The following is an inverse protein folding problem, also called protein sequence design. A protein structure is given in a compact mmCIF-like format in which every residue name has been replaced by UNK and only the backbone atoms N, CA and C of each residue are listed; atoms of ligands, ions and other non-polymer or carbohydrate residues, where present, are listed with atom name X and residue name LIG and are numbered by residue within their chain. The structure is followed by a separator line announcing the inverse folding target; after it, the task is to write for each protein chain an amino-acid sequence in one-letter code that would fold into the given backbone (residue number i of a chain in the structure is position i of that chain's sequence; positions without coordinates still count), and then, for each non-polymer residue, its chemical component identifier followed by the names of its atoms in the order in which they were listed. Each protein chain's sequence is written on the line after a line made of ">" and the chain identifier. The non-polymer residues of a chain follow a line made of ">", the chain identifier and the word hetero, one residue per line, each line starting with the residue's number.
data_IF_124206923727
#
_entry.id   IF_124206923727
#
_cell.length_a   1.000
_cell.length_b   1.000
_cell.length_c   1.000
_cell.angle_alpha   90.00
_cell.angle_beta   90.00
_cell.angle_gamma   90.00
#
_symmetry.space_group_name_H-M   'P 1'
#
loop_
_entity.id
_entity.type
_entity.pdbx_description
1 polymer ?
#
# COMPACT_ATOMS: atom_id res chain seq x y z
N UNK A 1 -0.07 0.87 -5.95
CA UNK A 1 1.04 0.00 -5.17
C UNK A 1 2.40 0.85 -5.27
N UNK A 2 2.59 0.51 -6.84
CA UNK A 2 3.91 1.24 -6.82
C UNK A 2 3.83 2.65 -6.64
N UNK A 3 3.29 3.71 -7.47
CA UNK A 3 3.15 5.65 -7.28
C UNK A 3 3.00 5.52 -5.51
N UNK A 4 1.58 5.16 -4.94
CA UNK A 4 1.98 5.47 -3.59
C UNK A 4 2.98 5.01 -2.86
N UNK A 5 4.30 3.90 -2.45
CA UNK A 5 5.63 3.72 -2.01
C UNK A 5 6.59 4.40 -2.74
N UNK A 6 6.28 5.15 -3.85
CA UNK A 6 7.08 6.30 -4.07
C UNK A 6 7.12 7.37 -3.66
N UNK A 7 5.62 7.59 -3.30
CA UNK A 7 5.34 9.04 -3.09
C UNK A 7 5.60 8.89 -1.61
N UNK A 8 5.00 7.85 -0.78
CA UNK A 8 5.38 7.33 0.70
C UNK A 8 6.99 7.89 1.06
N UNK A 9 8.00 7.24 0.39
CA UNK A 9 9.53 7.29 -0.48
C UNK A 9 9.84 8.73 -0.09
N UNK A 10 9.45 9.44 -1.22
CA UNK A 10 9.90 11.07 -1.61
C UNK A 10 9.33 11.79 -0.34
N UNK A 11 8.26 11.80 0.56
CA UNK A 11 7.78 12.11 1.19
C UNK A 11 8.50 12.22 2.78
N UNK A 12 9.34 11.65 2.81
CA UNK A 12 10.60 11.20 3.76
C UNK A 12 9.80 10.85 5.27
N UNK A 13 8.38 10.16 5.35
CA UNK A 13 7.66 9.74 6.63
C UNK A 13 8.30 8.73 7.00
N UNK A 14 8.76 8.25 6.08
CA UNK A 14 9.35 6.77 6.70
C UNK A 14 10.34 7.20 8.02
N UNK A 15 11.34 8.05 8.12
CA UNK A 15 12.25 7.77 8.90
C UNK A 15 11.43 8.46 10.63
N UNK A 16 10.26 9.26 10.37
CA UNK A 16 9.35 9.47 11.70
C UNK A 16 8.98 8.54 12.88
N UNK A 17 8.78 7.29 12.30
CA UNK A 17 8.28 6.18 13.68
C UNK A 17 8.60 4.75 13.27
N UNK A 18 8.92 3.89 14.38
CA UNK A 18 9.53 2.65 14.06
C UNK A 18 8.71 1.80 13.53
N UNK A 19 6.87 2.32 13.35
CA UNK A 19 5.88 1.81 13.26
C UNK A 19 5.86 2.39 11.57
N UNK A 20 6.28 3.13 10.95
CA UNK A 20 6.30 3.57 9.39
C UNK A 20 7.07 3.19 8.67
N UNK A 21 8.44 2.68 9.56
CA UNK A 21 9.35 1.83 8.67
C UNK A 21 8.89 0.54 8.61
N UNK A 22 8.21 0.21 9.81
CA UNK A 22 7.39 -1.39 9.57
C UNK A 22 6.28 -1.06 8.10
N UNK A 23 5.45 -0.24 8.64
CA UNK A 23 4.43 -0.03 7.18
C UNK A 23 5.23 -0.23 5.66
N UNK A 24 6.54 0.51 5.93
CA UNK A 24 7.17 0.76 4.29
C UNK A 24 7.84 -0.70 3.94
N UNK A 25 7.88 -1.27 4.78
CA UNK A 25 8.78 -2.91 4.59
C UNK A 25 7.31 -4.11 3.80
N UNK A 26 6.36 -3.89 4.92
CA UNK A 26 5.06 -4.48 4.23
C UNK A 26 4.59 -3.87 2.83
N UNK A 27 4.69 -2.48 2.58
CA UNK A 27 3.96 -2.00 1.42
C UNK A 27 5.13 -2.86 0.58
N UNK A 28 6.41 -2.76 0.60
CA UNK A 28 7.45 -3.04 -0.44
C UNK A 28 7.50 -4.50 -0.61
N UNK A 29 6.91 -5.43 0.05
CA UNK A 29 6.29 -6.65 0.21
C UNK A 29 5.75 -7.05 -0.53
N UNK A 30 4.20 -6.65 -0.68
CA UNK A 30 3.16 -6.64 -1.11
C UNK A 30 3.00 -5.85 -2.71
N UNK A 31 4.13 -5.30 -2.66
CA UNK A 31 4.29 -4.44 -4.03
C UNK A 31 5.24 -5.18 -4.99
N UNK A 32 6.08 -6.23 -4.54
CA UNK A 32 6.94 -7.10 -4.79
C UNK A 32 6.23 -8.32 -5.09
N UNK A 33 5.36 -8.83 -4.51
CA UNK A 33 4.35 -9.91 -4.57
C UNK A 33 3.17 -9.66 -6.05
N UNK A 34 3.19 -8.42 -5.99
CA UNK A 34 2.16 -8.20 -7.46
C UNK A 34 2.82 -7.45 -8.58
N UNK A 35 4.07 -7.12 -8.48
CA UNK A 35 4.84 -7.42 -9.76
C UNK A 35 5.50 -8.92 -10.17
N UNK A 36 5.54 -9.99 -9.63
CA UNK A 36 5.87 -10.97 -9.45
C UNK A 36 4.70 -11.96 -10.11
N UNK A 37 3.33 -11.66 -9.45
CA UNK A 37 2.10 -12.16 -10.00
C UNK A 37 1.36 -11.53 -11.13
N UNK A 38 1.75 -10.28 -11.46
CA UNK A 38 1.57 -10.12 -12.46
C UNK A 38 2.59 -10.36 -13.89
N UNK A 39 3.92 -10.94 -13.43
CA UNK A 39 4.79 -11.13 -14.95
C UNK A 39 3.84 -12.36 -14.81
N UNK A 40 4.05 -13.66 -13.86
CA UNK A 40 3.65 -14.59 -14.14
C UNK A 40 1.76 -14.92 -14.77
N UNK A 41 1.40 -13.91 -14.46
CA UNK A 41 0.49 -14.05 -15.02
C UNK A 41 -0.20 -13.57 -16.76
N UNK A 42 0.65 -12.78 -17.11
CA UNK A 42 0.81 -12.67 -18.37
C UNK A 42 1.71 -13.83 -18.92
N UNK A 43 2.83 -14.24 -18.86
CA UNK A 43 3.28 -15.87 -19.22
C UNK A 43 2.51 -16.76 -19.06
N UNK A 44 1.66 -17.32 -17.76
CA UNK A 44 0.56 -17.94 -18.02
C UNK A 44 -0.31 -17.67 -19.13
N UNK A 45 -0.83 -16.65 -19.13
CA UNK A 45 -1.90 -16.21 -20.73
C UNK A 45 -1.33 -16.61 -21.63
N UNK A 46 -0.20 -16.21 -22.08
CA UNK A 46 0.20 -16.32 -23.32
C UNK A 46 0.50 -17.96 -23.11
N UNK A 47 0.80 -18.63 -22.42
CA UNK A 47 1.14 -20.05 -21.93
C UNK A 47 -0.05 -20.89 -22.89
N UNK A 48 -1.63 -20.30 -21.71
CA UNK A 48 -2.80 -20.87 -22.20
C UNK A 48 -3.33 -20.93 -23.60
N UNK A 49 -2.66 -19.74 -24.03
CA UNK A 49 -3.34 -19.32 -25.75
C UNK A 49 -2.77 -19.98 -26.53
N UNK A 50 -1.58 -20.48 -26.64
CA UNK A 50 -0.60 -20.96 -27.72
C UNK A 50 -0.54 -23.19 -27.33
N UNK A 51 -0.58 -23.16 -25.64
CA UNK A 51 -0.81 -24.41 -26.12
C UNK A 51 -1.78 -25.16 -25.51
N UNK A 52 -2.68 -24.98 -24.84
CA UNK A 52 -4.09 -25.21 -24.66
C UNK A 52 -4.08 -26.40 -23.66
N UNK A 53 -2.75 -26.20 -22.83
CA UNK A 53 -2.53 -27.44 -21.67
C UNK A 53 -3.59 -27.09 -20.73
N UNK A 54 -4.10 -28.20 -20.42
CA UNK A 54 -5.48 -28.37 -19.09
C UNK A 54 -4.40 -28.08 -17.93
N UNK A 55 -5.32 -27.41 -17.00
CA UNK A 55 -4.84 -26.55 -15.64
C UNK A 55 -4.21 -25.35 -16.08
N UNK A 56 -3.80 -24.77 -17.15
CA UNK A 56 -2.91 -23.40 -16.98
C UNK A 56 -3.66 -22.45 -16.54
N UNK A 57 -4.83 -22.43 -16.82
CA UNK A 57 -6.41 -21.29 -17.04
C UNK A 57 -6.32 -20.86 -15.33
N UNK A 58 -6.62 -22.20 -14.68
CA UNK A 58 -6.39 -22.60 -13.18
C UNK A 58 -4.90 -21.82 -12.36
N UNK A 59 -4.34 -22.29 -13.04
CA UNK A 59 -2.88 -21.14 -12.76
C UNK A 59 -2.36 -19.75 -12.71
N UNK A 60 -3.22 -19.60 -13.98
CA UNK A 60 -3.41 -18.11 -14.45
C UNK A 60 -4.29 -17.36 -12.92
N UNK A 61 -5.18 -18.01 -13.14
CA UNK A 61 -6.48 -17.28 -12.36
C UNK A 61 -5.72 -17.02 -11.14
N UNK A 62 -5.23 -18.00 -10.10
CA UNK A 62 -4.58 -17.96 -9.27
C UNK A 62 -3.22 -16.93 -9.03
N UNK A 63 -2.49 -16.94 -10.21
CA UNK A 63 -1.57 -15.64 -9.75
C UNK A 63 -2.49 -13.90 -9.82
N UNK A 64 -3.75 -14.14 -10.54
CA UNK A 64 -4.43 -13.04 -10.72
C UNK A 64 -5.03 -12.63 -9.02
N UNK A 65 -5.59 -13.67 -8.60
CA UNK A 65 -6.17 -13.59 -6.95
C UNK A 65 -4.55 -12.92 -6.07
N UNK A 66 -3.63 -13.89 -6.63
CA UNK A 66 -2.34 -13.55 -5.70
C UNK A 66 -2.18 -12.00 -5.80
N UNK A 67 -2.56 -11.39 -6.96
CA UNK A 67 -2.73 -9.38 -7.28
C UNK A 67 -3.60 -8.98 -6.64
N UNK A 68 -4.74 -9.54 -6.50
CA UNK A 68 -6.04 -9.03 -5.35
C UNK A 68 -5.49 -8.97 -4.15
N UNK A 69 -4.86 -10.44 -3.53
CA UNK A 69 -4.65 -10.29 -2.32
C UNK A 69 -3.37 -9.47 -1.81
N UNK A 70 -2.55 -9.71 -2.98
CA UNK A 70 -1.50 -8.15 -2.38
C UNK A 70 -1.72 -6.99 -2.29
N UNK A 71 -2.85 -6.62 -3.29
CA UNK A 71 -3.01 -4.99 -3.00
C UNK A 71 -4.19 -4.62 -1.56
N UNK A 72 -4.65 -5.90 -1.31
CA UNK A 72 -5.54 -5.99 0.16
C UNK A 72 -4.60 -5.94 1.05
N UNK A 73 -3.37 -6.66 1.19
CA UNK A 73 -2.09 -6.69 1.97
C UNK A 73 -1.63 -5.23 1.85
N UNK A 74 -1.63 -4.70 0.52
CA UNK A 74 -0.80 -2.76 1.11
C UNK A 74 -1.46 -2.11 1.31
N UNK A 75 -3.10 -2.68 1.51
CA UNK A 75 -4.25 -1.45 1.75
C UNK A 75 -4.28 -1.62 3.39
N UNK A 76 -4.14 -2.85 3.85
CA UNK A 76 -4.52 -3.29 5.43
C UNK A 76 -3.31 -2.57 5.67
N UNK A 77 -1.92 -2.19 5.53
CA UNK A 77 -0.74 -1.64 5.84
C UNK A 77 -1.74 0.01 6.66
N UNK A 78 -2.44 0.93 6.16
CA UNK A 78 -3.24 1.12 7.05
C UNK A 78 -3.36 1.31 7.87
N UNK A 79 -3.82 0.60 8.96
CA UNK A 79 -3.57 0.13 10.00
C UNK A 79 -2.52 0.48 11.23
N UNK A 80 -1.35 0.27 10.65
CA UNK A 80 0.25 0.85 11.16
C UNK A 80 0.03 2.43 11.02
N UNK A 81 -0.41 2.63 9.78
CA UNK A 81 0.07 4.27 9.61
C UNK A 81 -1.24 5.15 10.51
N UNK A 82 -2.41 4.65 10.71
CA UNK A 82 -2.84 5.40 11.59
C UNK A 82 -2.75 4.96 13.45
N UNK A 83 -2.01 3.79 13.58
CA UNK A 83 -1.95 3.32 15.02
C UNK A 83 -1.47 4.39 16.04
N UNK A 84 -2.69 5.15 17.18
CA UNK A 84 -2.40 6.19 18.02
C UNK A 84 -3.10 7.66 16.88
N UNK A 85 -3.66 7.29 15.90
CA UNK A 85 -3.76 8.70 15.35
C UNK A 85 -5.01 8.94 15.82
N UNK A 86 -5.84 10.06 16.49
CA UNK A 86 -7.39 10.35 16.07
C UNK A 86 -7.23 11.41 15.06
N UNK A 87 -8.46 11.33 14.15
CA UNK A 87 -8.96 12.66 13.31
C UNK A 87 -10.04 12.69 13.53
N UNK A 88 -10.19 14.14 13.56
CA UNK A 88 -11.53 15.18 14.51
C UNK A 88 -11.68 15.63 13.62
N UNK A 89 -13.08 15.71 12.98
CA UNK A 89 -13.93 16.42 12.02
C UNK A 89 -14.48 17.73 12.58
N UNK A 90 -13.99 18.53 12.40
CA UNK A 90 -14.30 20.04 13.13
C UNK A 90 -15.72 20.84 12.23
N UNK A 91 -16.69 21.41 12.42
CA UNK A 91 -17.38 22.43 11.53
C UNK A 91 -16.86 23.51 11.38
N UNK A 92 -16.23 24.20 10.32
CA UNK A 92 -16.01 25.69 9.73
C UNK A 92 -16.52 26.85 10.47
N UNK A 93 -17.54 26.64 11.00
CA UNK A 93 -18.28 27.51 11.43
C UNK A 93 -18.20 28.10 13.13
N UNK A 94 -17.21 28.62 12.55
CA UNK A 94 -16.58 29.33 14.31
C UNK A 94 -15.31 29.30 14.35
N UNK A 95 -14.60 29.26 13.40
CA UNK A 95 -12.70 29.37 13.30
C UNK A 95 -12.47 30.74 13.00
N UNK A 96 -12.82 31.40 14.12
CA UNK A 96 -11.77 33.18 13.61
C UNK A 96 -10.72 32.91 13.57
N UNK A 97 -10.49 33.99 12.22
CA UNK A 97 -9.15 34.23 11.75
C UNK A 97 -7.35 33.41 11.62
N UNK A 98 -7.28 32.18 12.09
CA UNK A 98 -6.22 31.47 12.11
C UNK A 98 -6.76 29.90 12.16
N UNK A 99 -7.28 29.54 11.35
CA UNK A 99 -8.16 28.40 11.61
C UNK A 99 -7.52 26.73 10.74
N UNK A 100 -6.43 26.78 10.50
CA UNK A 100 -5.21 25.79 9.84
C UNK A 100 -4.65 25.33 11.04
N UNK A 101 -5.02 24.81 12.16
CA UNK A 101 -4.24 23.90 12.64
C UNK A 101 -3.63 22.93 11.80
N UNK A 102 -1.96 23.48 11.84
CA UNK A 102 -0.67 22.45 10.52
C UNK A 102 -0.92 20.99 11.24
N UNK A 103 -1.15 19.82 10.65
CA UNK A 103 -0.79 18.64 10.98
C UNK A 103 0.13 18.81 11.72
N UNK A 104 0.76 18.36 13.26
CA UNK A 104 2.17 18.24 13.57
C UNK A 104 3.13 17.47 12.64
N UNK A 105 4.14 18.34 11.46
CA UNK A 105 5.14 17.92 10.69
C UNK A 105 5.94 17.10 11.26
N UNK A 106 6.41 17.84 12.84
CA UNK A 106 7.13 17.47 13.53
C UNK A 106 6.90 16.09 14.20
N UNK A 107 7.14 14.99 13.78
CA UNK A 107 6.67 13.74 14.84
C UNK A 107 8.15 13.47 15.30
N UNK A 108 7.77 13.55 16.67
CA UNK A 108 8.72 13.27 17.81
C UNK A 108 9.12 11.64 17.51
N UNK A 109 10.35 10.77 17.42
CA UNK A 109 10.86 10.04 17.30
C UNK A 109 10.11 8.95 18.50
N UNK A 110 9.37 7.85 18.15
CA UNK A 110 9.22 7.12 19.43
C UNK A 110 10.57 6.34 19.79
N UNK A 111 11.46 6.72 20.97
CA UNK A 111 12.49 6.16 21.29
C UNK A 111 12.49 4.66 21.80
#
# INVERSE_FOLDING_TARGET
>A
MLLSTWLFHYSGRRRATNLGERSHEYKILACSGSIISMVLAMYLYWRHNTYCEPGVYTLFALAEYCIVISNIAFHSTLYYDFHGKSVILAPSVGVGTSGYSLLPTLIEKDT
#
